data_IF_381675295466
#
_entry.id   IF_381675295466
#
_cell.length_a   1.000
_cell.length_b   1.000
_cell.length_c   1.000
_cell.angle_alpha   90.00
_cell.angle_beta   90.00
_cell.angle_gamma   90.00
#
_symmetry.space_group_name_H-M   'P 1'
#
loop_
_entity.id
_entity.type
_entity.pdbx_description
1 polymer ?
#
# COMPACT_ATOMS: atom_id res chain seq x y z
N UNK A 1 -17.59 12.65 70.14
CA UNK A 1 -18.44 12.22 68.45
C UNK A 1 -17.72 12.03 67.03
N UNK A 2 -17.93 10.95 66.60
CA UNK A 2 -17.00 11.63 65.33
C UNK A 2 -17.77 11.20 63.95
N UNK A 3 -18.19 12.09 63.65
CA UNK A 3 -18.59 12.46 62.14
C UNK A 3 -18.20 11.84 60.99
N UNK A 4 -18.93 10.90 60.35
CA UNK A 4 -18.90 9.33 59.17
C UNK A 4 -18.58 10.56 58.40
N UNK A 5 -17.64 10.56 57.35
CA UNK A 5 -17.54 11.38 56.24
C UNK A 5 -18.77 10.58 55.01
N UNK A 6 -19.53 11.58 54.60
CA UNK A 6 -20.22 11.35 53.27
C UNK A 6 -19.79 10.64 51.95
N UNK A 7 -20.38 9.45 51.76
CA UNK A 7 -20.09 8.60 50.56
C UNK A 7 -20.57 9.54 49.31
N UNK A 8 -19.50 9.57 48.13
CA UNK A 8 -19.87 10.72 47.16
C UNK A 8 -20.44 9.53 46.52
N UNK A 9 -21.48 9.86 45.89
CA UNK A 9 -22.31 8.31 44.97
C UNK A 9 -21.47 8.99 43.79
N UNK A 10 -20.57 8.30 43.13
CA UNK A 10 -19.96 8.62 42.19
C UNK A 10 -21.06 7.93 40.94
N UNK A 11 -22.14 8.47 40.44
CA UNK A 11 -22.97 7.82 39.45
C UNK A 11 -22.40 8.07 37.95
N UNK A 12 -21.95 5.96 38.06
CA UNK A 12 -21.77 5.51 36.73
C UNK A 12 -22.34 5.88 36.00
N UNK A 13 -22.45 6.89 35.07
CA UNK A 13 -23.07 7.29 33.85
C UNK A 13 -22.74 6.00 33.06
N UNK A 14 -23.52 5.16 32.15
CA UNK A 14 -23.72 4.19 31.67
C UNK A 14 -23.04 4.99 30.30
N UNK A 15 -22.12 4.70 29.54
CA UNK A 15 -21.78 5.33 28.28
C UNK A 15 -23.09 5.28 27.36
N UNK A 16 -23.72 6.20 26.90
CA UNK A 16 -25.21 6.28 26.24
C UNK A 16 -24.44 5.67 24.51
N UNK A 17 -24.42 5.32 23.71
CA UNK A 17 -24.12 5.28 22.79
C UNK A 17 -25.14 6.30 21.81
N UNK A 18 -24.39 7.55 21.39
CA UNK A 18 -25.41 8.72 20.68
C UNK A 18 -24.99 8.07 19.69
N UNK A 19 -25.81 9.18 18.46
CA UNK A 19 -26.06 8.36 17.40
C UNK A 19 -24.30 9.21 16.38
N UNK A 20 -24.13 10.05 16.99
CA UNK A 20 -22.87 10.87 16.98
C UNK A 20 -21.57 10.00 17.65
N UNK A 21 -21.61 9.53 18.77
CA UNK A 21 -20.46 8.14 18.78
C UNK A 21 -20.29 7.19 18.11
N UNK A 22 -21.78 6.33 17.13
CA UNK A 22 -21.62 5.26 16.81
C UNK A 22 -21.25 5.83 15.19
N UNK A 23 -21.79 7.09 14.54
CA UNK A 23 -21.14 7.93 13.39
C UNK A 23 -19.95 7.48 13.43
N UNK A 24 -18.91 8.04 14.33
CA UNK A 24 -18.01 8.53 14.61
C UNK A 24 -16.99 6.88 14.57
N UNK A 25 -17.81 5.31 15.63
CA UNK A 25 -17.24 4.18 15.15
C UNK A 25 -16.92 4.09 13.55
N UNK A 26 -17.97 4.05 12.92
CA UNK A 26 -18.31 3.97 11.58
C UNK A 26 -17.46 4.64 11.07
N UNK A 27 -17.15 5.79 10.86
CA UNK A 27 -16.09 6.45 10.12
C UNK A 27 -14.90 6.24 10.82
N UNK A 28 -14.39 5.60 11.77
CA UNK A 28 -13.10 5.24 12.21
C UNK A 28 -12.63 3.63 11.92
N UNK A 29 -13.55 2.88 11.13
CA UNK A 29 -13.81 1.54 11.22
C UNK A 29 -13.70 1.44 9.51
N UNK A 30 -14.23 2.46 8.80
CA UNK A 30 -13.93 2.31 7.33
C UNK A 30 -12.83 3.00 6.94
N UNK A 31 -11.71 1.98 5.90
CA UNK A 31 -10.76 2.69 5.60
C UNK A 31 -11.40 4.09 4.58
N UNK A 32 -10.68 4.84 4.52
CA UNK A 32 -10.47 6.13 3.43
C UNK A 32 -10.24 5.31 2.09
N UNK A 33 -10.86 5.68 0.68
CA UNK A 33 -11.05 5.22 -0.61
C UNK A 33 -9.83 5.90 -1.40
N UNK A 34 -9.17 5.59 -2.07
CA UNK A 34 -8.15 6.30 -2.73
C UNK A 34 -9.16 7.19 -4.01
N UNK A 35 -8.88 8.03 -4.27
CA UNK A 35 -9.27 8.68 -5.48
C UNK A 35 -9.34 8.18 -7.17
N UNK A 36 -8.71 7.30 -7.02
CA UNK A 36 -8.50 6.59 -8.42
C UNK A 36 -9.79 5.39 -8.57
N UNK A 37 -10.45 4.95 -7.00
CA UNK A 37 -11.11 4.27 -6.98
C UNK A 37 -12.39 4.69 -7.23
N UNK A 38 -12.92 6.20 -7.22
CA UNK A 38 -14.30 6.70 -7.16
C UNK A 38 -15.13 6.38 -8.38
N UNK A 39 -14.09 6.60 -9.62
CA UNK A 39 -15.55 6.64 -10.48
C UNK A 39 -15.97 5.24 -11.28
N UNK A 40 -15.00 4.16 -10.31
CA UNK A 40 -15.56 3.02 -11.04
C UNK A 40 -16.39 2.56 -9.62
N UNK A 41 -16.38 3.20 -8.76
CA UNK A 41 -17.90 2.89 -7.30
C UNK A 41 -18.99 3.52 -7.50
N UNK A 42 -18.76 4.62 -8.08
CA UNK A 42 -19.83 5.72 -9.05
C UNK A 42 -20.90 5.02 -9.74
N UNK A 43 -19.92 4.64 -10.81
CA UNK A 43 -20.31 3.53 -11.87
C UNK A 43 -20.99 2.11 -11.55
N UNK A 44 -20.91 1.56 -10.55
CA UNK A 44 -21.61 0.48 -9.95
C UNK A 44 -22.69 1.32 -8.53
N UNK A 45 -22.86 2.36 -8.72
CA UNK A 45 -23.65 2.68 -8.13
C UNK A 45 -24.64 3.36 -8.98
N UNK A 46 -24.21 3.90 -9.96
CA UNK A 46 -25.31 4.67 -11.58
C UNK A 46 -25.83 2.93 -11.78
N UNK A 47 -25.09 1.84 -12.15
CA UNK A 47 -25.79 0.68 -12.31
C UNK A 47 -27.26 0.18 -11.69
N UNK A 48 -26.77 0.34 -10.25
CA UNK A 48 -27.93 0.01 -9.10
C UNK A 48 -29.09 1.26 -9.03
N UNK A 49 -28.74 2.66 -9.55
CA UNK A 49 -29.66 3.20 -9.66
C UNK A 49 -30.33 3.24 -10.65
N UNK A 50 -29.80 3.18 -11.92
CA UNK A 50 -30.54 3.07 -13.27
C UNK A 50 -31.48 1.48 -12.71
N UNK A 51 -30.70 1.01 -12.61
CA UNK A 51 -31.58 -0.91 -12.65
C UNK A 51 -32.27 -1.14 -11.29
N UNK A 52 -32.88 0.13 -10.51
CA UNK A 52 -33.58 -0.01 -9.38
C UNK A 52 -34.65 -0.73 -9.37
N UNK A 53 -35.41 -1.03 -10.28
CA UNK A 53 -36.40 -1.68 -10.52
C UNK A 53 -36.22 -3.27 -11.06
N UNK A 54 -34.77 -3.53 -11.46
CA UNK A 54 -34.05 -4.84 -11.93
C UNK A 54 -33.53 -5.65 -10.21
N UNK A 55 -34.02 -6.72 -9.69
CA UNK A 55 -32.85 -6.41 -8.85
C UNK A 55 -31.48 -7.50 -9.12
N UNK A 56 -31.41 -7.88 -10.09
CA UNK A 56 -30.37 -8.52 -10.77
C UNK A 56 -29.50 -6.88 -11.00
N UNK A 57 -29.62 -5.89 -11.98
CA UNK A 57 -28.91 -4.63 -12.17
C UNK A 57 -28.64 -4.41 -10.46
N UNK A 58 -29.29 -4.26 -9.73
CA UNK A 58 -29.07 -3.38 -8.54
C UNK A 58 -28.03 -4.30 -7.35
N UNK A 59 -28.37 -5.65 -7.17
CA UNK A 59 -27.74 -6.58 -6.88
C UNK A 59 -25.94 -6.44 -7.18
N UNK A 60 -26.04 -6.38 -8.65
CA UNK A 60 -24.82 -6.46 -9.41
C UNK A 60 -23.95 -5.29 -8.84
N UNK A 61 -24.96 -4.22 -9.23
CA UNK A 61 -24.22 -2.59 -9.30
C UNK A 61 -23.75 -2.55 -7.83
N UNK A 62 -24.17 -3.14 -6.78
CA UNK A 62 -23.86 -2.67 -5.47
C UNK A 62 -22.88 -3.82 -5.16
N UNK A 63 -23.02 -4.88 -5.73
CA UNK A 63 -21.63 -5.62 -5.19
C UNK A 63 -20.15 -5.43 -6.06
N UNK A 64 -20.78 -4.63 -7.32
CA UNK A 64 -19.57 -4.16 -8.05
C UNK A 64 -18.84 -3.20 -6.94
N UNK A 65 -19.88 -2.33 -6.73
CA UNK A 65 -19.63 -0.88 -6.10
C UNK A 65 -18.69 -1.45 -4.72
N UNK A 66 -19.32 -2.20 -4.33
CA UNK A 66 -18.55 -2.71 -2.54
C UNK A 66 -17.40 -3.39 -2.87
N UNK A 67 -17.51 -4.42 -4.25
CA UNK A 67 -15.66 -4.39 -4.83
C UNK A 67 -14.65 -3.82 -4.70
N UNK A 68 -15.50 -2.70 -5.51
CA UNK A 68 -14.53 -1.48 -5.83
C UNK A 68 -14.00 -0.98 -4.52
N UNK A 69 -14.78 -0.51 -4.01
CA UNK A 69 -14.50 0.03 -2.63
C UNK A 69 -13.66 -1.07 -1.60
N UNK A 70 -13.57 -2.04 -1.69
CA UNK A 70 -12.83 -2.78 -1.24
C UNK A 70 -11.29 -2.57 -1.52
N UNK A 71 -11.04 -3.18 -2.93
CA UNK A 71 -10.23 -3.15 -3.55
C UNK A 71 -9.36 -1.21 -3.40
N UNK A 72 -10.01 -0.38 -3.43
CA UNK A 72 -9.51 0.94 -3.60
C UNK A 72 -9.14 1.29 -1.79
N UNK A 73 -9.50 0.73 -1.23
CA UNK A 73 -9.20 1.51 0.61
C UNK A 73 -7.55 1.03 0.73
N UNK A 74 -7.54 2.27 1.83
CA UNK A 74 -6.14 2.44 2.08
C UNK A 74 -6.22 2.70 3.35
N UNK A 75 -6.19 1.81 3.64
CA UNK A 75 -5.96 1.49 5.34
C UNK A 75 -5.00 2.42 5.71
N UNK A 76 -5.15 2.62 7.09
CA UNK A 76 -4.38 3.95 8.12
C UNK A 76 -3.14 3.13 8.19
N UNK A 77 -2.08 3.46 8.79
CA UNK A 77 -0.84 2.67 8.57
C UNK A 77 0.05 3.40 9.50
N UNK A 78 0.52 2.78 10.56
CA UNK A 78 1.23 3.41 11.24
C UNK A 78 3.21 2.62 11.11
N UNK A 79 3.91 3.36 10.58
CA UNK A 79 4.95 3.16 10.49
C UNK A 79 6.04 2.62 11.61
N UNK A 80 6.63 1.59 11.81
CA UNK A 80 7.41 1.36 13.20
C UNK A 80 8.71 2.67 13.63
N UNK A 81 8.44 2.77 15.00
CA UNK A 81 9.85 3.71 15.17
C UNK A 81 11.06 3.53 15.42
N UNK A 82 11.10 2.62 15.09
CA UNK A 82 12.67 2.22 14.56
C UNK A 82 13.55 2.81 13.48
N UNK A 83 14.54 3.48 13.97
CA UNK A 83 15.31 4.55 13.25
C UNK A 83 16.28 3.40 11.96
N UNK A 84 16.21 3.72 10.85
CA UNK A 84 16.71 2.73 9.61
C UNK A 84 16.34 1.89 9.17
N UNK A 85 14.74 1.88 9.73
CA UNK A 85 13.92 0.99 8.87
C UNK A 85 13.16 0.89 7.79
N UNK A 86 13.74 0.14 6.53
CA UNK A 86 12.70 0.00 5.26
C UNK A 86 11.79 -0.46 5.50
N UNK A 87 10.58 -0.25 5.17
CA UNK A 87 9.47 -1.14 5.44
C UNK A 87 8.72 -2.10 3.95
N UNK A 88 8.10 -2.44 4.07
CA UNK A 88 7.16 -2.90 2.75
C UNK A 88 6.36 -1.73 2.27
N UNK A 89 6.46 -1.49 1.00
CA UNK A 89 5.94 -0.71 0.21
C UNK A 89 4.45 -1.70 -0.03
N UNK A 90 4.30 -2.41 0.07
CA UNK A 90 3.03 -2.78 -0.10
C UNK A 90 2.65 -4.17 0.38
N UNK A 91 1.06 -4.07 0.62
CA UNK A 91 0.43 -5.55 1.20
C UNK A 91 0.71 -6.66 0.15
N UNK A 92 1.00 -7.90 1.07
CA UNK A 92 0.84 -9.12 -0.02
C UNK A 92 1.83 -9.68 1.02
N UNK A 93 2.30 -10.89 -0.51
CA UNK A 93 3.19 -12.17 0.12
C UNK A 93 4.78 -12.07 -0.02
N UNK A 94 5.40 -12.20 -0.21
CA UNK A 94 6.81 -11.82 -0.05
C UNK A 94 7.41 -13.56 -0.98
N UNK A 95 7.41 -12.89 -2.20
CA UNK A 95 7.66 -14.49 -3.41
C UNK A 95 8.70 -14.22 -3.73
N UNK A 96 9.89 -13.76 -4.18
CA UNK A 96 11.14 -13.35 -4.07
C UNK A 96 12.08 -12.78 -3.24
N UNK A 97 13.39 -13.61 -2.85
CA UNK A 97 14.40 -12.04 -1.85
C UNK A 97 15.46 -13.37 -2.97
N UNK A 98 16.39 -12.08 -3.29
CA UNK A 98 17.78 -12.36 -4.23
C UNK A 98 18.43 -10.88 -4.67
N UNK A 99 19.66 -11.06 -5.24
CA UNK A 99 20.25 -10.19 -5.79
C UNK A 99 19.90 -9.78 -7.39
N UNK A 100 19.65 -8.91 -7.76
CA UNK A 100 19.37 -8.64 -8.97
C UNK A 100 20.22 -6.89 -9.40
N UNK A 101 20.27 -6.89 -10.67
CA UNK A 101 20.24 -5.59 -11.31
C UNK A 101 19.65 -4.34 -10.95
N UNK A 102 19.75 -3.46 -10.31
CA UNK A 102 18.69 -1.97 -10.90
C UNK A 102 17.81 -2.19 -11.78
N UNK A 103 16.78 -1.56 -12.15
CA UNK A 103 16.33 -1.36 -13.59
C UNK A 103 16.94 -0.69 -14.13
N UNK A 104 17.35 -0.61 -15.88
CA UNK A 104 18.26 -0.30 -16.10
C UNK A 104 18.05 1.43 -16.68
N UNK A 105 16.71 1.63 -16.64
CA UNK A 105 15.82 3.19 -16.88
C UNK A 105 16.17 3.94 -15.56
N UNK A 106 16.83 3.83 -14.89
CA UNK A 106 17.67 4.73 -13.68
C UNK A 106 18.77 4.79 -13.75
N UNK A 107 18.95 4.43 -14.21
CA UNK A 107 20.92 4.07 -14.74
C UNK A 107 21.79 4.61 -13.30
N UNK A 108 21.92 3.11 -12.99
CA UNK A 108 22.47 3.14 -11.25
C UNK A 108 23.58 1.85 -11.60
N UNK A 109 23.81 1.88 -12.71
CA UNK A 109 24.52 0.78 -13.34
C UNK A 109 23.96 -0.97 -12.89
N UNK A 110 25.01 -1.64 -13.43
CA UNK A 110 24.75 -2.99 -13.31
C UNK A 110 24.80 -4.25 -12.10
N UNK A 111 25.71 -3.09 -10.84
CA UNK A 111 25.85 -4.19 -9.98
C UNK A 111 24.64 -4.88 -9.07
N UNK A 112 24.74 -5.98 -9.23
CA UNK A 112 23.11 -6.31 -8.31
C UNK A 112 22.92 -6.39 -6.78
N UNK A 113 22.31 -5.40 -6.06
CA UNK A 113 21.41 -5.15 -4.87
C UNK A 113 20.24 -6.18 -4.76
N UNK A 114 20.51 -6.35 -3.07
CA UNK A 114 19.80 -7.23 -2.82
C UNK A 114 18.05 -6.63 -3.21
N UNK A 115 17.41 -7.85 -3.67
CA UNK A 115 15.72 -7.39 -3.60
C UNK A 115 14.76 -8.32 -2.65
N UNK A 116 13.53 -7.65 -2.61
CA UNK A 116 12.65 -8.02 -2.00
C UNK A 116 11.42 -8.03 -2.74
N UNK A 117 10.53 -8.90 -2.97
CA UNK A 117 9.89 -8.48 -3.91
C UNK A 117 7.76 -9.20 -3.45
N UNK A 118 7.36 -8.20 -3.20
CA UNK A 118 5.69 -8.79 -2.74
C UNK A 118 4.80 -8.42 -3.56
N UNK A 119 4.24 -10.01 -3.90
CA UNK A 119 3.42 -10.17 -4.61
C UNK A 119 1.64 -9.80 -3.61
N UNK A 120 1.34 -8.68 -4.46
CA UNK A 120 -0.36 -8.20 -4.35
C UNK A 120 -1.37 -9.26 -4.83
N UNK A 121 -2.21 -10.07 -4.05
CA UNK A 121 -3.12 -10.83 -4.94
C UNK A 121 -4.40 -9.27 -4.45
N UNK A 122 -5.89 -9.62 -5.27
CA UNK A 122 -6.58 -9.12 -5.41
C UNK A 122 -7.24 -8.44 -4.58
N UNK A 123 -6.98 -9.64 -3.44
CA UNK A 123 -7.86 -9.08 -1.48
C UNK A 123 -6.96 -8.05 -0.74
N UNK A 124 -5.71 -7.91 -1.49
CA UNK A 124 -4.80 -7.16 -0.57
C UNK A 124 -5.20 -5.37 -1.05
N UNK A 125 -4.65 -4.66 0.21
CA UNK A 125 -4.62 -3.51 -0.15
C UNK A 125 -3.86 -2.93 -1.07
N UNK A 126 -4.25 -2.24 -2.74
CA UNK A 126 -3.13 -1.83 -3.61
C UNK A 126 -2.51 -0.60 -3.48
N UNK A 127 -2.25 -0.08 -2.54
CA UNK A 127 -2.25 1.19 -2.45
C UNK A 127 -0.50 0.86 -1.91
N UNK A 128 0.02 1.72 -2.74
CA UNK A 128 2.49 1.78 -2.50
C UNK A 128 2.69 2.41 -1.21
N UNK A 129 3.39 2.86 -0.82
CA UNK A 129 3.66 3.40 0.70
C UNK A 129 5.54 3.35 0.44
N UNK A 130 5.57 4.31 0.81
CA UNK A 130 7.27 4.85 1.01
C UNK A 130 8.07 3.84 1.75
N UNK A 131 9.02 3.13 1.64
CA UNK A 131 9.74 2.33 2.21
C UNK A 131 10.69 2.78 3.22
N UNK A 132 11.07 4.15 2.21
CA UNK A 132 11.80 4.89 3.77
C UNK A 132 11.40 6.54 3.89
N UNK A 133 11.99 7.28 4.66
CA UNK A 133 12.01 8.82 4.45
C UNK A 133 12.67 9.54 3.47
N UNK A 134 12.52 9.82 2.64
CA UNK A 134 13.95 10.57 1.63
C UNK A 134 13.18 11.84 0.94
N UNK A 135 13.82 12.03 -0.21
CA UNK A 135 13.76 12.67 -1.20
C UNK A 135 13.47 11.75 -2.48
N UNK A 136 12.31 11.97 -3.32
CA UNK A 136 12.56 11.46 -4.56
C UNK A 136 13.42 11.82 -5.95
N UNK A 137 14.18 10.85 -5.98
CA UNK A 137 15.23 11.88 -7.09
C UNK A 137 15.17 10.78 -8.50
N UNK A 138 14.58 10.48 -8.98
CA UNK A 138 13.92 9.62 -10.36
C UNK A 138 12.73 8.71 -9.99
N UNK A 139 11.97 8.83 -10.78
CA UNK A 139 10.36 8.10 -11.92
C UNK A 139 10.53 7.83 -13.16
N UNK A 140 10.60 6.75 -12.88
CA UNK A 140 10.72 6.17 -14.15
C UNK A 140 9.79 5.25 -14.33
N UNK A 141 9.13 5.19 -15.93
CA UNK A 141 8.30 4.54 -16.44
C UNK A 141 8.76 4.03 -17.81
N UNK A 142 8.46 2.28 -17.75
CA UNK A 142 8.76 2.07 -18.67
C UNK A 142 7.70 0.68 -19.37
N UNK A 143 7.65 1.25 -20.18
CA UNK A 143 6.10 0.14 -21.03
C UNK A 143 6.67 -1.21 -21.18
N UNK A 144 6.03 -2.25 -21.25
CA UNK A 144 6.12 -3.22 -21.08
C UNK A 144 5.29 -4.82 -21.60
N UNK A 145 5.62 -5.76 -20.77
CA UNK A 145 3.85 -6.50 -21.17
C UNK A 145 3.37 -6.94 -19.79
N UNK A 146 2.19 -7.64 -19.97
CA UNK A 146 1.56 -7.99 -19.28
C UNK A 146 1.27 -9.62 -18.49
N UNK A 147 2.31 -9.68 -18.32
CA UNK A 147 2.29 -11.29 -18.02
C UNK A 147 2.03 -11.66 -16.54
N UNK A 148 1.84 -12.75 -16.02
CA UNK A 148 2.06 -13.37 -14.30
C UNK A 148 2.89 -12.81 -13.78
N UNK A 149 2.42 -11.58 -13.03
CA UNK A 149 3.26 -10.94 -12.07
C UNK A 149 4.18 -11.66 -10.83
N UNK A 150 3.43 -13.22 -10.70
CA UNK A 150 3.77 -13.85 -9.56
C UNK A 150 5.40 -14.54 -9.84
N UNK A 151 5.51 -14.39 -11.43
CA UNK A 151 6.77 -15.25 -12.23
C UNK A 151 8.27 -14.15 -11.76
N UNK A 152 9.46 -14.80 -11.78
CA UNK A 152 10.23 -13.83 -11.66
C UNK A 152 10.97 -12.95 -12.34
N UNK A 153 10.58 -13.59 -13.89
CA UNK A 153 10.46 -12.76 -15.31
C UNK A 153 9.55 -11.44 -15.35
N UNK A 154 9.20 -11.45 -14.34
CA UNK A 154 7.69 -10.00 -14.59
C UNK A 154 8.76 -9.05 -13.82
N UNK A 155 9.40 -8.76 -13.64
CA UNK A 155 10.33 -8.06 -13.26
C UNK A 155 11.34 -6.86 -14.26
N UNK A 156 11.05 -7.91 -15.71
CA UNK A 156 12.12 -7.11 -16.63
C UNK A 156 10.90 -7.23 -18.19
N UNK A 157 10.17 -7.68 -18.14
CA UNK A 157 9.15 -8.22 -18.93
C UNK A 157 8.25 -7.43 -18.91
N UNK A 158 7.73 -6.80 -17.75
CA UNK A 158 6.17 -6.37 -17.63
C UNK A 158 6.33 -4.89 -17.50
N UNK A 159 5.12 -4.06 -17.82
CA UNK A 159 5.54 -2.85 -17.64
C UNK A 159 5.35 -2.30 -16.30
N UNK A 160 6.55 -1.43 -16.03
CA UNK A 160 7.34 -0.91 -14.85
C UNK A 160 7.27 0.53 -14.64
N UNK A 161 6.97 0.89 -12.82
CA UNK A 161 7.61 2.30 -12.41
C UNK A 161 8.10 2.20 -11.39
N UNK A 162 9.55 2.99 -11.85
CA UNK A 162 11.10 2.63 -10.64
C UNK A 162 10.63 3.92 -9.96
N UNK A 163 10.55 3.93 -9.08
CA UNK A 163 10.75 5.27 -7.82
C UNK A 163 11.81 5.10 -6.91
N UNK A 164 12.54 6.09 -7.53
CA UNK A 164 14.29 6.35 -6.38
C UNK A 164 14.14 7.29 -5.21
N UNK A 165 13.89 6.61 -3.85
CA UNK A 165 14.47 7.51 -3.06
C UNK A 165 15.93 7.90 -2.32
N UNK A 166 16.04 8.74 -2.25
CA UNK A 166 17.85 9.21 -1.33
C UNK A 166 17.09 9.44 0.16
N UNK A 167 17.67 9.10 0.98
CA UNK A 167 17.36 9.07 2.33
C UNK A 167 18.90 10.17 2.61
N UNK A 168 18.06 11.23 4.32
CA UNK A 168 19.18 11.95 3.94
C UNK A 168 20.57 11.69 4.32
N UNK A 169 21.16 10.09 5.27
CA UNK A 169 22.33 9.48 4.65
C UNK A 169 22.72 9.32 3.53
N UNK A 170 22.23 9.72 2.73
CA UNK A 170 22.15 9.21 1.34
C UNK A 170 22.82 8.00 0.73
N UNK A 171 22.33 6.98 1.45
CA UNK A 171 21.29 6.01 0.91
C UNK A 171 20.18 5.68 0.51
N UNK A 172 19.91 4.69 -0.85
CA UNK A 172 19.17 5.15 -1.75
C UNK A 172 18.45 3.77 -1.61
N UNK A 173 17.21 3.46 -1.99
CA UNK A 173 15.71 2.85 -2.14
C UNK A 173 15.09 2.65 -3.17
N UNK A 174 14.72 1.98 -4.07
CA UNK A 174 14.46 1.76 -5.15
C UNK A 174 13.08 0.82 -4.94
N UNK A 175 11.78 1.23 -5.22
CA UNK A 175 10.57 0.43 -5.19
C UNK A 175 10.01 0.67 -7.01
N UNK A 176 9.37 -1.00 -7.22
CA UNK A 176 9.42 -0.43 -8.34
C UNK A 176 8.12 -1.69 -8.42
N UNK A 177 7.45 -0.58 -8.94
CA UNK A 177 5.72 -1.20 -9.40
C UNK A 177 5.71 -1.49 -10.68
N UNK A 178 5.32 -3.13 -10.57
CA UNK A 178 5.28 -4.14 -11.58
C UNK A 178 3.82 -4.58 -11.73
N UNK A 179 3.39 -4.38 -13.01
CA UNK A 179 2.16 -4.55 -13.52
C UNK A 179 1.90 -6.08 -13.67
N UNK A 180 0.59 -6.46 -13.33
CA UNK A 180 0.22 -7.96 -13.92
C UNK A 180 -0.24 -8.11 -14.59
N UNK A 181 -0.61 -9.61 -15.09
CA UNK A 181 -1.79 -10.42 -15.81
C UNK A 181 -3.28 -9.56 -15.88
N UNK A 182 -3.60 -9.21 -15.29
CA UNK A 182 -4.67 -8.21 -14.93
C UNK A 182 -4.68 -7.13 -14.78
N UNK A 183 -3.53 -5.96 -14.14
CA UNK A 183 -3.36 -5.04 -13.89
C UNK A 183 -2.80 -4.54 -15.23
N UNK A 184 -3.61 -3.62 -15.81
CA UNK A 184 -3.13 -2.61 -16.96
C UNK A 184 -2.74 -0.96 -17.10
N UNK A 185 -3.01 -0.90 -15.36
CA UNK A 185 -2.56 0.43 -14.98
C UNK A 185 -1.81 0.65 -13.87
N UNK A 186 -0.88 1.16 -14.27
CA UNK A 186 0.17 1.72 -12.47
C UNK A 186 -0.27 3.18 -12.48
N UNK A 187 -0.68 3.79 -11.37
CA UNK A 187 -0.84 4.91 -10.34
C UNK A 187 0.65 5.67 -9.70
N UNK A 188 1.32 6.26 -10.13
CA UNK A 188 2.35 6.86 -9.64
C UNK A 188 1.83 8.56 -9.09
N UNK A 189 1.78 8.82 -7.45
CA UNK A 189 1.38 10.26 -7.46
C UNK A 189 2.98 11.02 -7.35
N UNK A 190 3.94 10.17 -7.31
CA UNK A 190 5.12 10.83 -6.67
C UNK A 190 5.65 11.69 -7.95
N UNK A 191 6.86 12.55 -7.45
CA UNK A 191 7.52 13.04 -8.82
C UNK A 191 8.63 13.41 -7.92
N UNK A 192 9.71 13.81 -9.01
CA UNK A 192 11.32 13.86 -8.73
C UNK A 192 11.39 15.49 -7.92
N UNK A 193 11.67 15.31 -6.75
CA UNK A 193 12.23 16.39 -6.02
C UNK A 193 10.90 16.53 -4.48
N UNK A 194 10.19 15.12 -4.54
CA UNK A 194 9.10 15.05 -3.57
C UNK A 194 9.75 14.28 -2.40
N UNK A 195 9.30 15.00 -1.14
CA UNK A 195 9.80 14.74 0.29
C UNK A 195 8.72 13.77 0.52
N UNK A 196 8.86 12.40 1.11
CA UNK A 196 8.39 11.35 1.11
C UNK A 196 8.69 10.79 2.84
N UNK A 197 7.87 10.73 3.58
CA UNK A 197 7.90 10.18 4.95
C UNK A 197 8.03 8.49 4.77
N UNK A 198 8.56 7.75 5.84
CA UNK A 198 8.34 6.18 5.53
C UNK A 198 6.86 6.18 5.75
N UNK A 199 6.22 5.37 4.91
CA UNK A 199 4.80 5.14 5.05
C UNK A 199 3.49 6.01 4.11
N UNK A 200 4.13 6.98 3.48
CA UNK A 200 3.09 8.16 2.87
C UNK A 200 3.06 7.18 1.48
N UNK A 201 1.53 6.90 1.42
CA UNK A 201 1.02 6.70 0.40
C UNK A 201 1.91 7.60 -1.39
N UNK A 202 1.89 6.87 -2.15
CA UNK A 202 2.75 7.12 -3.61
C UNK A 202 2.27 6.86 -4.83
N UNK A 203 1.62 5.58 -4.26
CA UNK A 203 0.85 4.96 -5.98
C UNK A 203 -0.10 3.91 -5.76
N UNK A 204 -0.42 3.50 -6.57
CA UNK A 204 -1.65 2.52 -6.64
C UNK A 204 -1.38 1.73 -8.35
N UNK A 205 -1.49 0.11 -7.96
CA UNK A 205 -1.82 -0.56 -9.10
C UNK A 205 -3.13 -1.32 -9.03
N UNK A 206 -3.51 -0.92 -10.23
CA UNK A 206 -4.97 -2.08 -10.25
C UNK A 206 -4.76 -3.48 -10.77
N UNK A 207 -5.29 -4.42 -9.68
CA UNK A 207 -5.32 -5.65 -10.18
C UNK A 207 -4.30 -6.47 -10.06
N UNK A 208 -3.80 -7.70 -9.49
CA UNK A 208 -2.69 -8.42 -9.38
C UNK A 208 -1.55 -8.10 -9.58
N UNK A 209 -0.69 -7.66 -8.91
CA UNK A 209 0.54 -6.60 -9.13
C UNK A 209 1.86 -6.99 -8.31
N UNK A 210 2.75 -7.06 -8.17
CA UNK A 210 4.11 -7.07 -7.83
C UNK A 210 4.70 -6.02 -7.67
N UNK A 211 5.30 -6.02 -6.45
CA UNK A 211 6.11 -4.90 -6.11
C UNK A 211 7.59 -5.47 -6.07
N UNK A 212 8.31 -4.35 -6.56
CA UNK A 212 10.15 -4.92 -6.31
C UNK A 212 10.79 -3.76 -5.28
N UNK A 213 11.24 -4.13 -4.16
CA UNK A 213 12.22 -3.38 -3.56
C UNK A 213 13.56 -3.51 -3.57
N UNK A 214 14.49 -2.69 -3.87
CA UNK A 214 15.68 -2.92 -4.17
C UNK A 214 16.67 -2.11 -3.05
N UNK A 215 17.62 -2.70 -2.20
CA UNK A 215 17.56 -2.19 -0.82
C UNK A 215 19.22 -1.68 -1.14
N UNK A 216 19.98 -0.94 -0.27
CA UNK A 216 21.33 -0.28 -0.63
C UNK A 216 21.99 -1.49 -0.21
N UNK A 217 23.02 -1.62 -0.99
CA UNK A 217 24.28 -2.97 -0.64
C UNK A 217 24.82 -2.92 0.29
N UNK A 218 24.90 -4.17 0.64
CA UNK A 218 25.23 -4.84 1.85
C UNK A 218 24.35 -4.96 3.07
N UNK A 219 23.06 -4.58 2.14
CA UNK A 219 21.60 -4.87 3.06
C UNK A 219 21.50 -6.03 3.34
N UNK A 220 21.04 -6.66 4.35
CA UNK A 220 20.36 -7.96 4.65
C UNK A 220 18.82 -7.87 4.64
N UNK A 221 17.82 -8.43 3.77
CA UNK A 221 16.56 -8.78 4.27
C UNK A 221 16.29 -9.27 5.78
N UNK A 222 15.07 -8.79 6.51
CA UNK A 222 14.80 -9.51 7.85
C UNK A 222 13.73 -10.48 7.62
N UNK A 223 13.78 -10.35 6.56
CA UNK A 223 12.10 -11.26 6.12
C UNK A 223 12.21 -12.91 5.39
N UNK A 224 10.94 -13.61 5.21
CA UNK A 224 11.39 -14.87 4.50
C UNK A 224 10.37 -14.86 3.59
N UNK A 225 10.89 -15.49 2.33
CA UNK A 225 9.49 -15.80 0.91
C UNK A 225 8.52 -16.70 1.77
N UNK A 226 7.34 -16.46 1.76
CA UNK A 226 6.15 -16.80 2.41
C UNK A 226 5.34 -15.87 3.35
N UNK A 227 6.12 -15.25 3.74
CA UNK A 227 5.81 -14.23 5.14
C UNK A 227 4.84 -13.37 4.20
N UNK A 228 3.93 -12.97 5.08
CA UNK A 228 2.57 -11.59 4.80
C UNK A 228 3.68 -10.15 5.42
N UNK A 229 2.99 -9.37 4.40
CA UNK A 229 3.53 -7.80 4.49
C UNK A 229 2.84 -6.85 4.64
N UNK A 230 2.40 -6.06 5.75
CA UNK A 230 1.47 -4.51 6.00
C UNK A 230 2.68 -3.39 5.36
N UNK A 231 2.16 -3.17 4.07
CA UNK A 231 2.97 -1.72 3.49
C UNK A 231 2.81 -0.88 4.62
N UNK A 232 3.84 -0.20 4.85
CA UNK A 232 4.04 0.61 5.82
C UNK A 232 4.62 0.44 6.95
N UNK A 233 4.03 -0.58 7.42
CA UNK A 233 4.27 -1.14 8.85
C UNK A 233 5.90 -2.80 9.29
N UNK A 234 5.68 -3.29 7.93
CA UNK A 234 6.60 -4.44 7.86
C UNK A 234 8.03 -4.17 8.10
N UNK A 235 8.79 -4.57 8.95
CA UNK A 235 10.17 -4.12 8.81
C UNK A 235 11.10 -5.13 7.38
N UNK A 236 11.31 -4.73 6.31
CA UNK A 236 12.19 -5.14 5.29
C UNK A 236 13.40 -5.62 5.66
N UNK A 237 13.80 -4.61 6.44
CA UNK A 237 15.38 -4.07 6.61
C UNK A 237 16.15 -2.84 7.74
N UNK A 238 17.18 -2.81 7.59
CA UNK A 238 17.27 -1.61 8.41
C UNK A 238 18.30 -1.29 7.13
N UNK A 239 18.64 0.20 7.06
CA UNK A 239 19.47 1.14 6.92
C UNK A 239 20.99 0.73 7.01
N UNK A 240 21.98 0.43 6.56
CA UNK A 240 23.18 0.38 6.78
C UNK A 240 23.55 1.43 7.87
#
# INVERSE_FOLDING_TARGET
MARRPRRSDSSSAEPTLSPQHLLALVRSTIPPIHPAGRPFIAAGLAVAGVGYRHRWARRTGLLAAGACAGFFRXPPRVPPSRAGAIVAPADGVICVIDTAAPPAELSMGDAPLPRVSIFLSVFDAHVQRAPVSGEVVAVQHRPGRFGSADLPAASDDNERNSVRIRTANGAEVVAVQVAGLVARRIVCDAHVGDKLAIGDTYGLIRFGSRLDTYLPPGTEPVVRVGQRTIAGETILAXLP
#
